data_IF_009083080513
#
_entry.id   IF_009083080513
#
_cell.length_a   1.000
_cell.length_b   1.000
_cell.length_c   1.000
_cell.angle_alpha   90.00
_cell.angle_beta   90.00
_cell.angle_gamma   90.00
#
_symmetry.space_group_name_H-M   'P 1'
#
loop_
_entity.id
_entity.type
_entity.pdbx_description
1 polymer ?
#
# COMPACT_ATOMS: atom_id res chain seq x y z
N UNK A 1 20.96 -61.50 -20.04
CA UNK A 1 21.35 -60.51 -21.09
C UNK A 1 19.96 -59.91 -21.51
N UNK A 2 19.72 -58.69 -21.12
CA UNK A 2 20.50 -57.22 -20.70
C UNK A 2 19.12 -56.50 -19.80
N UNK A 3 18.93 -56.45 -18.40
CA UNK A 3 18.88 -54.95 -17.61
C UNK A 3 19.54 -53.83 -17.70
N UNK A 4 19.81 -53.07 -18.70
CA UNK A 4 20.59 -52.09 -19.44
C UNK A 4 19.90 -51.12 -19.75
N UNK A 5 18.40 -51.01 -20.15
CA UNK A 5 17.99 -50.02 -20.86
C UNK A 5 17.42 -48.57 -20.90
N UNK A 6 16.98 -48.67 -19.54
CA UNK A 6 16.52 -47.77 -18.71
C UNK A 6 17.39 -46.83 -17.75
N UNK A 7 18.57 -46.59 -18.15
CA UNK A 7 19.02 -45.75 -17.10
C UNK A 7 20.20 -44.69 -18.48
N UNK A 8 20.16 -45.11 -19.62
CA UNK A 8 20.86 -44.50 -20.97
C UNK A 8 20.02 -43.34 -21.40
N UNK A 9 19.09 -43.17 -21.10
CA UNK A 9 17.61 -42.21 -21.52
C UNK A 9 17.71 -40.98 -20.78
N UNK A 10 17.64 -41.44 -19.23
CA UNK A 10 18.12 -40.00 -18.08
C UNK A 10 18.64 -39.15 -18.43
N UNK A 11 20.37 -39.16 -18.70
CA UNK A 11 21.00 -37.90 -19.05
C UNK A 11 20.40 -37.39 -20.16
N UNK A 12 20.29 -37.86 -21.24
CA UNK A 12 19.67 -37.35 -22.78
C UNK A 12 18.36 -36.56 -22.70
N UNK A 13 17.20 -37.08 -21.57
CA UNK A 13 16.29 -36.13 -21.11
C UNK A 13 16.42 -34.88 -20.40
N UNK A 14 17.84 -35.22 -19.74
CA UNK A 14 18.02 -34.19 -18.58
C UNK A 14 18.57 -33.07 -19.30
N UNK A 15 19.49 -33.25 -20.22
CA UNK A 15 20.14 -32.40 -21.12
C UNK A 15 18.92 -31.76 -22.48
N UNK A 16 18.33 -32.79 -22.75
CA UNK A 16 16.80 -31.48 -23.15
C UNK A 16 15.95 -31.09 -22.37
N UNK A 17 15.42 -31.27 -21.17
CA UNK A 17 14.86 -30.41 -20.47
C UNK A 17 15.72 -29.17 -20.02
N UNK A 18 17.13 -29.06 -19.52
CA UNK A 18 17.83 -28.14 -18.95
C UNK A 18 18.43 -27.37 -20.42
N UNK A 19 17.99 -27.12 -21.67
CA UNK A 19 18.46 -27.38 -22.90
C UNK A 19 16.42 -26.47 -23.56
N UNK A 20 15.61 -26.97 -22.34
CA UNK A 20 14.17 -26.09 -22.78
C UNK A 20 13.79 -25.52 -22.01
N UNK A 21 15.18 -25.30 -20.47
CA UNK A 21 14.32 -24.23 -19.60
C UNK A 21 14.59 -23.05 -19.56
N UNK A 22 13.66 -22.07 -20.08
CA UNK A 22 13.49 -20.65 -20.18
C UNK A 22 13.20 -20.35 -19.09
N UNK A 23 14.28 -18.98 -18.31
CA UNK A 23 14.29 -18.87 -17.38
C UNK A 23 12.66 -17.61 -17.31
N UNK A 24 11.82 -18.16 -15.77
CA UNK A 24 10.72 -17.64 -15.46
C UNK A 24 10.68 -16.52 -15.40
N UNK A 25 10.83 -15.59 -16.05
CA UNK A 25 10.69 -14.13 -15.66
C UNK A 25 9.61 -13.59 -15.71
N UNK A 26 8.76 -14.02 -14.80
CA UNK A 26 7.60 -13.65 -14.41
C UNK A 26 7.56 -13.47 -13.11
N UNK A 27 8.15 -14.15 -12.21
CA UNK A 27 8.70 -14.41 -11.05
C UNK A 27 9.19 -13.20 -10.36
N UNK A 28 10.38 -11.87 -11.12
CA UNK A 28 10.91 -11.63 -10.53
C UNK A 28 10.30 -9.97 -11.21
N UNK A 29 9.10 -9.22 -11.42
CA UNK A 29 8.51 -7.87 -11.77
C UNK A 29 9.45 -7.12 -10.93
N UNK A 30 10.18 -6.34 -11.14
CA UNK A 30 10.92 -5.20 -10.42
C UNK A 30 10.11 -4.10 -9.58
N UNK A 31 8.37 -3.77 -10.37
CA UNK A 31 7.75 -3.18 -10.03
C UNK A 31 6.26 -3.78 -9.11
N UNK A 32 6.45 -4.88 -8.45
CA UNK A 32 5.16 -4.98 -7.52
C UNK A 32 5.55 -4.86 -5.80
N UNK A 33 4.61 -4.39 -5.68
CA UNK A 33 4.80 -3.76 -4.05
C UNK A 33 5.28 -2.32 -4.32
N UNK A 34 5.31 -1.75 -5.30
CA UNK A 34 5.37 0.02 -4.96
C UNK A 34 3.99 0.54 -5.04
N UNK A 35 4.12 1.65 -4.33
CA UNK A 35 2.56 2.06 -4.10
C UNK A 35 2.33 2.78 -5.09
N UNK A 36 1.09 2.69 -5.57
CA UNK A 36 0.45 3.14 -6.83
C UNK A 36 0.39 5.19 -6.53
N UNK A 37 1.27 5.70 -6.69
CA UNK A 37 1.41 7.23 -6.82
C UNK A 37 0.21 7.79 -7.84
N UNK A 38 -0.64 8.38 -7.10
CA UNK A 38 -1.73 8.96 -7.81
C UNK A 38 -1.22 10.15 -8.38
N UNK A 39 -1.34 10.70 -9.67
CA UNK A 39 -1.01 12.25 -9.68
C UNK A 39 -2.07 12.85 -9.80
N UNK A 40 -2.26 13.74 -9.36
CA UNK A 40 -4.13 14.55 -9.32
C UNK A 40 -3.68 15.73 -9.43
N UNK A 41 -4.64 16.43 -9.19
CA UNK A 41 -5.12 18.16 -9.42
C UNK A 41 -5.63 18.57 -7.86
N UNK A 42 -4.65 17.75 -6.96
CA UNK A 42 -5.20 18.34 -5.63
C UNK A 42 -5.67 19.74 -5.52
N UNK A 43 -6.97 19.99 -5.32
CA UNK A 43 -7.38 21.13 -4.90
C UNK A 43 -7.53 21.66 -3.30
N UNK A 44 -6.67 21.22 -2.32
CA UNK A 44 -6.76 21.03 -1.07
C UNK A 44 -7.21 22.77 -0.13
N UNK A 45 -7.77 22.54 0.33
CA UNK A 45 -8.42 23.66 1.48
C UNK A 45 -7.99 23.53 2.86
N UNK A 46 -7.61 24.84 3.43
CA UNK A 46 -7.43 24.87 5.19
C UNK A 46 -8.34 25.10 5.83
N UNK A 47 -8.84 24.56 6.52
CA UNK A 47 -9.57 25.53 7.81
C UNK A 47 -8.94 25.30 9.35
N UNK A 48 -8.95 26.74 9.91
CA UNK A 48 -8.52 26.76 10.83
C UNK A 48 -9.49 27.07 12.05
N UNK A 49 -9.48 26.24 13.12
CA UNK A 49 -9.90 26.63 14.33
C UNK A 49 -9.10 26.64 15.40
N UNK A 50 -9.86 27.07 16.56
CA UNK A 50 -8.44 27.36 17.98
C UNK A 50 -7.58 25.84 18.18
N UNK A 51 -7.99 24.89 17.95
CA UNK A 51 -6.66 24.08 18.07
C UNK A 51 -6.40 23.00 16.87
N UNK A 52 -6.94 23.53 15.79
CA UNK A 52 -6.90 22.75 14.70
C UNK A 52 -6.67 22.91 13.61
N UNK A 53 -5.86 23.15 12.64
CA UNK A 53 -6.04 23.01 11.27
C UNK A 53 -6.60 21.88 10.08
N UNK A 54 -7.14 21.33 9.50
CA UNK A 54 -8.03 20.37 9.00
C UNK A 54 -7.82 20.71 7.47
N UNK A 55 -7.03 20.00 6.96
CA UNK A 55 -7.00 19.80 5.58
C UNK A 55 -7.76 19.17 4.97
N UNK A 56 -8.32 19.75 3.43
CA UNK A 56 -9.80 18.90 3.30
C UNK A 56 -10.21 19.30 1.57
N UNK A 57 -10.55 18.66 0.99
CA UNK A 57 -10.98 18.65 -0.01
C UNK A 57 -12.57 19.81 -0.14
N UNK A 58 -12.80 20.42 -1.40
CA UNK A 58 -13.97 21.26 -1.04
C UNK A 58 -15.11 20.48 -1.10
N UNK A 59 -15.57 19.20 -1.57
CA UNK A 59 -16.79 18.26 -1.56
C UNK A 59 -16.94 17.51 -0.24
N UNK A 60 -15.99 17.65 0.49
CA UNK A 60 -16.13 17.36 2.02
C UNK A 60 -16.93 18.97 2.61
N UNK A 61 -16.78 20.10 2.08
CA UNK A 61 -16.84 21.10 3.14
C UNK A 61 -18.08 21.01 3.64
N UNK A 62 -19.26 20.60 3.19
CA UNK A 62 -20.58 20.09 3.76
C UNK A 62 -20.75 19.58 5.19
N UNK A 63 -19.56 18.89 5.61
CA UNK A 63 -19.55 18.07 6.40
C UNK A 63 -18.39 18.60 7.84
N UNK A 64 -17.78 19.81 7.68
CA UNK A 64 -16.35 20.27 7.85
C UNK A 64 -17.12 20.23 9.27
N UNK A 65 -17.88 21.63 9.14
CA UNK A 65 -18.10 22.05 10.52
C UNK A 65 -18.23 21.29 11.73
N UNK A 66 -19.08 20.11 11.14
CA UNK A 66 -19.33 19.19 12.04
C UNK A 66 -18.15 18.14 12.82
N UNK A 67 -17.71 17.84 11.61
CA UNK A 67 -15.92 17.00 12.43
C UNK A 67 -15.06 18.11 12.85
N UNK A 68 -15.14 19.30 13.00
CA UNK A 68 -14.26 20.25 13.89
C UNK A 68 -14.95 20.53 14.77
N UNK A 69 -15.90 20.48 15.06
CA UNK A 69 -16.52 20.15 16.23
C UNK A 69 -17.02 19.07 16.76
N UNK A 70 -16.63 18.37 16.32
CA UNK A 70 -16.11 17.28 17.26
C UNK A 70 -14.78 16.35 17.96
N UNK A 71 -13.68 17.24 16.98
CA UNK A 71 -12.19 17.42 17.24
C UNK A 71 -11.98 18.40 18.64
N UNK A 72 -12.73 19.41 18.25
CA UNK A 72 -13.24 20.75 19.00
C UNK A 72 -13.48 20.16 20.91
N UNK A 73 -14.37 19.35 20.87
CA UNK A 73 -15.25 19.02 21.44
C UNK A 73 -14.31 17.58 22.36
N UNK A 74 -13.57 16.96 21.71
CA UNK A 74 -12.88 15.90 22.44
C UNK A 74 -11.40 16.63 22.81
N UNK A 75 -10.95 17.79 22.16
CA UNK A 75 -9.88 18.68 22.66
C UNK A 75 -10.00 18.90 24.09
N UNK A 76 -11.28 19.93 24.30
CA UNK A 76 -11.77 20.14 25.54
C UNK A 76 -11.62 19.14 26.45
N UNK A 77 -12.78 17.86 26.24
CA UNK A 77 -12.62 17.28 27.30
C UNK A 77 -11.84 16.46 27.62
N UNK A 78 -10.35 15.94 26.95
CA UNK A 78 -9.10 15.65 27.11
C UNK A 78 -8.35 16.35 28.02
N UNK A 79 -8.41 18.03 27.43
CA UNK A 79 -7.52 18.51 28.35
C UNK A 79 -8.00 19.28 30.10
N UNK A 80 -9.69 19.25 29.85
CA UNK A 80 -10.34 19.18 31.39
C UNK A 80 -9.85 17.86 32.17
N UNK A 81 -9.79 16.51 31.31
CA UNK A 81 -9.30 15.55 32.15
C UNK A 81 -8.20 15.46 32.86
N UNK A 82 -7.54 16.31 31.91
CA UNK A 82 -5.94 15.97 32.21
C UNK A 82 -5.93 17.81 33.38
N UNK A 83 -6.68 18.50 33.00
CA UNK A 83 -6.32 19.92 33.80
C UNK A 83 -5.15 20.65 33.44
N UNK A 84 -5.01 20.21 31.79
CA UNK A 84 -3.74 21.12 31.05
C UNK A 84 -4.14 21.46 29.65
N UNK A 85 -4.15 22.40 28.81
CA UNK A 85 -4.09 22.29 27.58
C UNK A 85 -3.07 21.35 27.04
N UNK A 86 -3.19 20.81 25.79
CA UNK A 86 -2.64 19.70 25.36
C UNK A 86 -1.92 20.18 24.00
#
# INVERSE_FOLDING_TARGET
MSTRLRIAGLPAALVLIALGAVPARAQFIPYYGKNKVNYDNFAWRVYKSPHFEVYYYPEFEQHLARVVSYAESGYQKVSSDLKHEI
#
